data_IF_099336057828
#
_entry.id   IF_099336057828
#
_cell.length_a   1.000
_cell.length_b   1.000
_cell.length_c   1.000
_cell.angle_alpha   90.00
_cell.angle_beta   90.00
_cell.angle_gamma   90.00
#
_symmetry.space_group_name_H-M   'P 1'
#
loop_
_entity.id
_entity.type
_entity.pdbx_description
1 polymer ?
#
# COMPACT_ATOMS: atom_id res chain seq x y z
N UNK A 1 25.28 6.31 -42.49
CA UNK A 1 26.08 7.56 -42.24
C UNK A 1 25.22 8.14 -41.70
N UNK A 2 25.37 8.79 -40.03
CA UNK A 2 24.33 9.41 -39.18
C UNK A 2 23.90 11.00 -40.55
N UNK A 3 22.82 11.44 -40.32
CA UNK A 3 21.97 12.78 -41.37
C UNK A 3 22.86 13.47 -40.85
N UNK A 4 23.48 14.75 -40.99
CA UNK A 4 23.77 16.14 -40.19
C UNK A 4 22.45 16.45 -39.85
N UNK A 5 22.48 17.72 -39.29
CA UNK A 5 21.76 18.78 -38.34
C UNK A 5 20.30 19.15 -39.65
N UNK A 6 21.35 20.02 -40.48
CA UNK A 6 20.06 20.36 -42.02
C UNK A 6 20.10 19.47 -42.65
N UNK A 7 20.65 18.28 -42.74
CA UNK A 7 20.26 17.74 -44.11
C UNK A 7 18.56 16.64 -44.38
N UNK A 8 18.04 16.41 -45.24
CA UNK A 8 16.80 16.30 -45.19
C UNK A 8 16.58 15.35 -44.13
N UNK A 9 15.42 14.87 -43.74
CA UNK A 9 15.13 13.97 -42.48
C UNK A 9 14.74 12.65 -43.38
N UNK A 10 15.83 11.59 -42.83
CA UNK A 10 15.75 10.56 -43.37
C UNK A 10 14.17 9.41 -43.21
N UNK A 11 13.30 9.83 -42.36
CA UNK A 11 12.07 9.40 -42.05
C UNK A 11 10.87 9.99 -43.25
N UNK A 12 11.15 10.51 -44.65
CA UNK A 12 11.07 10.78 -45.92
C UNK A 12 9.98 12.14 -45.26
N UNK A 13 9.70 12.89 -44.59
CA UNK A 13 9.12 13.91 -44.64
C UNK A 13 9.10 15.14 -45.23
N UNK A 14 10.28 15.17 -45.77
CA UNK A 14 10.72 16.78 -46.60
C UNK A 14 11.31 17.92 -45.60
N UNK A 15 11.51 17.68 -43.99
CA UNK A 15 11.69 18.55 -43.22
C UNK A 15 12.92 18.74 -43.15
N UNK A 16 14.14 19.52 -42.69
CA UNK A 16 15.38 19.19 -42.22
C UNK A 16 15.67 18.50 -40.93
N UNK A 17 16.46 17.85 -40.61
CA UNK A 17 16.23 16.75 -39.38
C UNK A 17 16.28 17.29 -38.53
N UNK A 18 17.26 18.47 -38.16
CA UNK A 18 16.80 19.40 -36.58
C UNK A 18 15.86 19.59 -36.42
N UNK A 19 14.37 19.95 -37.15
CA UNK A 19 13.18 20.25 -37.22
C UNK A 19 12.11 19.11 -37.42
N UNK A 20 12.58 17.80 -37.19
CA UNK A 20 12.03 16.94 -37.81
C UNK A 20 12.21 15.68 -36.44
N UNK A 21 13.17 14.75 -36.94
CA UNK A 21 13.75 13.39 -35.96
C UNK A 21 14.55 13.63 -35.16
N UNK A 22 15.66 14.96 -34.66
CA UNK A 22 16.10 15.06 -34.30
C UNK A 22 15.88 15.19 -33.10
N UNK A 23 14.88 16.24 -32.72
CA UNK A 23 14.52 16.64 -31.43
C UNK A 23 14.01 15.35 -30.06
N UNK A 24 13.03 14.79 -31.44
CA UNK A 24 12.60 13.16 -30.51
C UNK A 24 13.86 12.05 -30.60
N UNK A 25 14.81 12.02 -30.71
CA UNK A 25 15.81 11.64 -30.93
C UNK A 25 16.98 12.04 -29.58
N UNK A 26 16.64 13.67 -29.25
CA UNK A 26 17.23 14.13 -27.80
C UNK A 26 16.09 14.07 -27.08
N UNK A 27 14.73 13.82 -26.72
CA UNK A 27 14.01 13.38 -26.32
C UNK A 27 14.13 11.25 -26.00
N UNK A 28 15.13 10.54 -26.98
CA UNK A 28 15.08 9.32 -26.37
C UNK A 28 15.65 9.16 -25.31
N UNK A 29 14.91 8.49 -23.94
CA UNK A 29 16.02 8.78 -22.94
C UNK A 29 16.78 7.78 -23.35
N UNK A 30 18.34 8.49 -22.63
CA UNK A 30 19.91 7.57 -22.24
C UNK A 30 18.89 6.04 -21.90
N UNK A 31 19.22 4.72 -23.04
CA UNK A 31 18.92 3.81 -22.68
C UNK A 31 19.19 3.61 -21.16
N UNK A 32 19.39 4.14 -19.91
CA UNK A 32 18.81 3.49 -18.51
C UNK A 32 17.31 3.43 -18.15
N UNK A 33 16.68 4.45 -18.68
CA UNK A 33 15.57 4.41 -17.99
C UNK A 33 14.75 2.65 -17.99
N UNK A 34 15.05 1.80 -17.53
CA UNK A 34 14.31 0.65 -17.22
C UNK A 34 12.78 1.39 -16.28
N UNK A 35 11.76 0.61 -16.13
CA UNK A 35 10.73 1.09 -15.24
C UNK A 35 9.85 2.55 -15.81
N UNK A 36 8.87 2.28 -16.86
CA UNK A 36 7.85 2.51 -16.67
C UNK A 36 6.85 1.33 -16.07
N UNK A 37 5.59 1.84 -15.71
CA UNK A 37 4.89 0.70 -14.76
C UNK A 37 3.96 -0.21 -15.92
N UNK A 38 3.82 0.36 -17.25
CA UNK A 38 3.24 -0.20 -18.40
C UNK A 38 4.13 -1.32 -18.49
N UNK A 39 5.49 -0.73 -18.63
CA UNK A 39 6.33 -2.10 -19.02
C UNK A 39 6.67 -2.97 -18.01
N UNK A 40 6.75 -2.41 -17.25
CA UNK A 40 6.21 -3.76 -15.99
C UNK A 40 5.24 -4.67 -15.99
N UNK A 41 4.34 -4.51 -16.11
CA UNK A 41 2.46 -5.08 -16.19
C UNK A 41 2.80 -5.63 -17.43
N UNK A 42 3.22 -5.11 -18.75
CA UNK A 42 3.44 -5.80 -19.73
C UNK A 42 4.11 -7.40 -19.77
N UNK A 43 5.86 -6.79 -19.20
CA UNK A 43 6.37 -8.26 -18.94
C UNK A 43 5.38 -9.46 -18.32
N UNK A 44 5.34 -8.94 -17.19
CA UNK A 44 4.15 -9.69 -16.15
C UNK A 44 3.17 -10.73 -17.00
N UNK A 45 2.58 -9.65 -17.82
CA UNK A 45 1.34 -10.34 -18.72
C UNK A 45 2.25 -11.25 -20.08
N UNK A 46 3.50 -11.21 -19.88
CA UNK A 46 4.16 -11.68 -20.84
C UNK A 46 5.07 -12.96 -19.96
N UNK A 47 4.54 -13.39 -19.00
CA UNK A 47 5.91 -13.85 -17.64
C UNK A 47 6.00 -15.43 -18.83
N UNK A 48 5.46 -15.60 -19.41
CA UNK A 48 5.93 -17.21 -20.25
C UNK A 48 6.78 -17.11 -21.18
N UNK A 49 7.74 -15.93 -21.34
CA UNK A 49 9.03 -15.76 -21.90
C UNK A 49 9.77 -15.84 -20.93
N UNK A 50 9.92 -15.55 -20.05
CA UNK A 50 11.07 -16.04 -18.62
C UNK A 50 10.70 -17.39 -18.42
N UNK A 51 12.27 -18.23 -18.07
CA UNK A 51 11.79 -19.61 -17.33
C UNK A 51 11.32 -19.69 -16.23
N UNK A 52 10.92 -20.94 -15.79
CA UNK A 52 10.43 -20.82 -14.02
C UNK A 52 12.10 -21.47 -13.40
N UNK A 53 11.91 -20.38 -12.15
CA UNK A 53 13.21 -21.12 -11.32
C UNK A 53 13.04 -21.90 -10.86
N UNK A 54 11.99 -21.07 -9.45
CA UNK A 54 11.59 -22.10 -8.05
C UNK A 54 10.07 -21.81 -7.96
N UNK A 55 9.33 -22.69 -7.48
CA UNK A 55 8.42 -22.50 -6.38
C UNK A 55 8.29 -22.96 -5.26
N UNK A 56 8.15 -22.36 -4.40
CA UNK A 56 7.83 -22.63 -2.77
C UNK A 56 6.54 -22.37 -2.62
N UNK A 57 6.63 -23.56 -1.24
CA UNK A 57 5.66 -24.03 -0.67
C UNK A 57 5.85 -24.19 0.81
N UNK A 58 4.95 -23.45 1.37
CA UNK A 58 4.45 -24.25 3.07
C UNK A 58 4.49 -25.60 4.01
N UNK A 59 5.01 -26.32 4.67
CA UNK A 59 5.22 -27.30 4.75
C UNK A 59 3.46 -28.16 5.57
N UNK A 60 2.94 -27.49 6.15
CA UNK A 60 2.27 -27.56 6.51
C UNK A 60 0.48 -27.38 6.18
N UNK A 61 0.30 -26.85 4.73
CA UNK A 61 -0.38 -26.01 3.97
C UNK A 61 -1.83 -27.35 3.89
N UNK A 62 -1.68 -28.48 4.23
CA UNK A 62 -2.74 -29.67 3.89
C UNK A 62 -3.82 -29.40 5.20
N UNK A 63 -3.00 -29.37 6.64
CA UNK A 63 -3.28 -29.36 8.11
C UNK A 63 -4.04 -27.95 8.47
N UNK A 64 -3.29 -26.86 8.02
CA UNK A 64 -3.73 -25.64 7.91
C UNK A 64 -5.06 -25.03 7.16
N UNK A 65 -5.23 -26.25 5.77
CA UNK A 65 -5.85 -25.12 4.72
C UNK A 65 -5.30 -23.88 4.19
N UNK A 66 -4.41 -23.46 4.89
CA UNK A 66 -3.62 -22.71 3.91
C UNK A 66 -2.01 -22.87 3.47
N UNK A 67 -2.45 -22.61 1.89
CA UNK A 67 -0.96 -22.92 1.08
C UNK A 67 -0.32 -21.32 0.55
N UNK A 68 0.61 -21.85 1.37
CA UNK A 68 1.52 -19.91 1.06
C UNK A 68 2.69 -20.30 -0.02
N UNK A 69 2.37 -19.99 -0.98
CA UNK A 69 2.95 -20.26 -2.63
C UNK A 69 3.77 -19.03 -3.16
N UNK A 70 4.96 -18.97 -3.41
CA UNK A 70 5.73 -18.37 -3.89
C UNK A 70 6.60 -18.62 -5.63
N UNK A 71 6.12 -18.58 -6.46
CA UNK A 71 6.80 -18.35 -8.05
C UNK A 71 7.81 -17.53 -8.32
N UNK A 72 8.42 -17.90 -8.60
CA UNK A 72 9.79 -17.25 -9.33
C UNK A 72 9.75 -17.71 -10.94
N UNK A 73 9.92 -16.86 -12.00
CA UNK A 73 10.91 -16.92 -13.26
C UNK A 73 11.91 -16.54 -13.35
N UNK A 74 13.21 -16.91 -13.80
CA UNK A 74 14.52 -15.82 -13.84
C UNK A 74 14.25 -14.87 -15.44
N UNK A 75 15.14 -13.54 -15.18
CA UNK A 75 15.28 -12.52 -16.08
C UNK A 75 16.72 -12.98 -16.43
N UNK A 76 17.00 -12.22 -17.69
CA UNK A 76 18.22 -12.41 -18.15
C UNK A 76 19.24 -11.45 -17.73
N UNK A 77 18.84 -10.17 -16.79
CA UNK A 77 19.28 -9.73 -16.12
C UNK A 77 20.17 -9.83 -15.10
N UNK A 78 19.73 -11.15 -14.81
CA UNK A 78 20.21 -11.85 -12.99
C UNK A 78 19.11 -11.37 -12.48
N UNK A 79 17.98 -11.12 -12.69
CA UNK A 79 16.68 -10.35 -11.44
C UNK A 79 15.56 -11.71 -11.80
N UNK A 80 14.85 -11.74 -11.49
CA UNK A 80 13.28 -12.55 -11.41
C UNK A 80 12.33 -11.71 -11.02
N UNK A 81 11.53 -12.75 -11.41
CA UNK A 81 9.81 -12.32 -11.43
C UNK A 81 9.32 -13.01 -10.50
N UNK A 82 8.62 -12.56 -9.67
CA UNK A 82 7.66 -12.97 -8.51
C UNK A 82 6.15 -13.10 -8.67
N UNK A 83 5.50 -14.40 -7.94
CA UNK A 83 4.48 -14.45 -8.04
C UNK A 83 3.95 -15.03 -6.44
N UNK A 84 3.35 -14.35 -5.52
CA UNK A 84 2.82 -14.77 -4.37
C UNK A 84 1.33 -14.95 -4.55
N UNK A 85 0.83 -15.86 -3.65
CA UNK A 85 -0.25 -16.24 -3.61
C UNK A 85 -0.51 -17.11 -2.01
N UNK A 86 -1.64 -16.82 -1.23
CA UNK A 86 -1.84 -17.20 -0.14
C UNK A 86 -3.74 -17.91 -0.91
N UNK A 87 -3.38 -19.12 -0.41
CA UNK A 87 -4.43 -20.24 -1.07
C UNK A 87 -5.46 -21.05 0.32
N UNK A 88 -6.72 -20.53 0.55
CA UNK A 88 -7.63 -21.23 1.11
C UNK A 88 -7.90 -22.33 0.39
N UNK A 89 -7.41 -23.41 0.43
CA UNK A 89 -7.70 -24.96 0.30
C UNK A 89 -9.20 -25.71 1.01
N UNK A 90 -9.40 -24.97 1.69
CA UNK A 90 -10.79 -25.18 2.71
C UNK A 90 -12.37 -24.44 1.94
N UNK A 91 -12.09 -23.82 1.66
CA UNK A 91 -12.99 -22.83 1.13
C UNK A 91 -13.14 -21.70 0.56
N UNK A 92 -12.35 -20.27 0.57
CA UNK A 92 -12.50 -19.06 0.01
C UNK A 92 -11.54 -19.26 -1.03
N UNK A 93 -10.67 -19.98 -1.69
CA UNK A 93 -9.97 -20.67 -2.60
C UNK A 93 -8.75 -19.08 -3.00
N UNK A 94 -7.90 -18.23 -3.69
CA UNK A 94 -6.88 -17.58 -3.90
C UNK A 94 -7.44 -16.39 -2.65
N UNK A 95 -7.06 -16.25 -1.34
CA UNK A 95 -7.54 -15.11 -0.11
C UNK A 95 -6.61 -13.70 -0.98
N UNK A 96 -4.85 -13.98 -1.22
CA UNK A 96 -4.57 -13.05 -1.29
C UNK A 96 -3.73 -13.25 -2.11
N UNK A 97 -2.88 -12.09 -3.16
CA UNK A 97 -1.98 -12.29 -4.58
C UNK A 97 -1.67 -11.05 -5.01
N UNK A 98 -0.01 -11.28 -4.92
CA UNK A 98 0.82 -10.11 -5.33
C UNK A 98 2.01 -10.56 -6.56
N UNK A 99 2.47 -9.59 -7.12
CA UNK A 99 3.36 -10.15 -8.29
C UNK A 99 4.11 -8.70 -8.36
N UNK A 100 5.35 -9.42 -8.59
CA UNK A 100 6.60 -8.41 -8.93
C UNK A 100 7.96 -8.33 -10.12
N UNK A 101 8.54 -7.57 -10.65
CA UNK A 101 9.44 -8.03 -11.35
C UNK A 101 11.06 -7.34 -10.88
N UNK A 102 12.02 -7.92 -11.78
CA UNK A 102 13.05 -7.05 -11.71
C UNK A 102 13.84 -7.35 -10.17
N UNK A 103 13.68 -8.38 -9.09
CA UNK A 103 13.88 -8.26 -7.76
C UNK A 103 15.54 -9.17 -7.96
N UNK A 104 16.25 -8.82 -7.20
CA UNK A 104 17.13 -9.37 -7.00
C UNK A 104 16.98 -11.03 -6.22
N UNK A 105 17.69 -11.83 -6.25
CA UNK A 105 17.91 -13.17 -5.76
C UNK A 105 18.06 -12.51 -4.30
N UNK A 106 19.02 -11.98 -3.77
CA UNK A 106 18.84 -11.48 -2.80
C UNK A 106 17.56 -10.63 -2.10
N UNK A 107 17.11 -9.99 -2.60
CA UNK A 107 15.90 -9.36 -2.21
C UNK A 107 14.52 -10.92 -1.70
N UNK A 108 14.30 -12.20 -2.80
CA UNK A 108 13.89 -13.10 -2.97
C UNK A 108 14.53 -13.76 -1.36
N UNK A 109 15.75 -14.60 -1.21
CA UNK A 109 15.89 -15.15 -0.18
C UNK A 109 16.04 -14.60 0.92
N UNK A 110 16.91 -13.41 1.13
CA UNK A 110 16.99 -13.19 2.61
C UNK A 110 15.74 -11.93 3.26
N UNK A 111 14.63 -11.60 2.22
CA UNK A 111 13.69 -10.39 2.65
C UNK A 111 12.05 -11.18 2.30
N UNK A 112 11.76 -11.58 0.94
CA UNK A 112 10.77 -11.76 0.47
C UNK A 112 10.39 -13.51 1.49
N UNK A 113 10.74 -14.39 1.17
CA UNK A 113 10.80 -16.02 1.35
C UNK A 113 10.88 -15.56 3.05
N UNK A 114 11.77 -15.49 3.78
CA UNK A 114 11.78 -14.84 5.39
C UNK A 114 10.63 -14.59 6.09
N UNK A 115 10.22 -13.29 5.25
CA UNK A 115 8.90 -12.46 5.58
C UNK A 115 7.69 -13.04 5.45
N UNK A 116 7.58 -13.69 3.86
CA UNK A 116 6.31 -14.47 3.93
C UNK A 116 6.44 -15.74 4.84
N UNK A 117 7.48 -16.41 4.77
CA UNK A 117 7.42 -17.69 5.42
C UNK A 117 7.94 -17.71 6.94
N UNK A 118 7.71 -16.41 7.54
CA UNK A 118 8.08 -16.53 9.07
C UNK A 118 9.18 -17.14 9.43
N UNK A 119 9.72 -16.60 8.58
CA UNK A 119 11.59 -17.80 8.66
C UNK A 119 11.30 -19.21 8.75
N UNK A 120 10.29 -19.68 8.46
CA UNK A 120 10.37 -21.36 8.61
C UNK A 120 10.71 -21.12 6.92
N UNK A 121 11.42 -22.63 7.11
CA UNK A 121 12.08 -23.08 5.57
C UNK A 121 10.47 -23.29 4.56
N UNK A 122 10.66 -22.96 3.34
CA UNK A 122 9.28 -23.50 1.90
C UNK A 122 10.09 -24.70 1.71
N UNK A 123 9.23 -25.65 1.64
CA UNK A 123 9.52 -26.81 0.38
C UNK A 123 9.51 -26.02 -1.02
N UNK A 124 10.44 -26.65 -1.67
CA UNK A 124 10.20 -26.63 -3.42
C UNK A 124 9.70 -27.38 -3.98
N UNK A 125 8.91 -26.95 -5.10
CA UNK A 125 7.86 -28.00 -5.98
C UNK A 125 8.06 -27.40 -7.04
N UNK A 126 7.09 -28.54 -7.68
CA UNK A 126 6.94 -28.16 -9.46
C UNK A 126 5.92 -27.54 -9.65
N UNK A 127 5.69 -26.45 -10.83
CA UNK A 127 5.02 -25.41 -11.45
C UNK A 127 3.46 -26.11 -11.14
N UNK A 128 3.49 -27.40 -11.52
CA UNK A 128 2.63 -28.12 -12.17
C UNK A 128 1.54 -28.27 -10.73
N UNK A 129 2.28 -28.54 -9.72
CA UNK A 129 2.05 -28.75 -8.15
C UNK A 129 1.32 -27.57 -7.59
N UNK A 130 2.21 -26.58 -7.54
CA UNK A 130 1.26 -25.05 -7.53
C UNK A 130 0.07 -24.48 -8.06
N UNK A 131 -0.04 -25.15 -9.83
CA UNK A 131 -0.94 -24.90 -10.38
C UNK A 131 -2.47 -25.55 -9.47
N UNK A 132 -2.19 -26.84 -9.74
CA UNK A 132 -3.32 -27.87 -9.21
C UNK A 132 -3.52 -27.31 -7.86
N UNK A 133 -2.62 -26.66 -6.86
CA UNK A 133 -2.98 -25.91 -5.67
C UNK A 133 -4.36 -24.65 -5.78
N UNK A 134 -3.53 -23.69 -6.44
CA UNK A 134 -4.35 -22.72 -6.34
C UNK A 134 -5.54 -22.71 -7.70
N UNK A 135 -5.22 -23.43 -8.94
CA UNK A 135 -6.40 -23.44 -9.37
C UNK A 135 -7.71 -24.20 -8.93
N UNK A 136 -7.64 -25.18 -8.43
CA UNK A 136 -7.94 -26.02 -7.42
C UNK A 136 -8.62 -25.56 -6.44
N UNK A 137 -8.21 -25.25 -5.89
CA UNK A 137 -8.85 -24.28 -5.61
C UNK A 137 -9.52 -22.85 -5.56
N UNK A 138 -9.27 -22.35 -6.52
CA UNK A 138 -10.11 -21.27 -7.38
C UNK A 138 -11.43 -21.97 -7.56
N UNK A 139 -11.32 -23.00 -8.53
CA UNK A 139 -12.12 -23.52 -9.09
C UNK A 139 -13.22 -24.33 -7.91
N UNK A 140 -12.75 -24.37 -6.69
CA UNK A 140 -13.42 -24.90 -5.61
C UNK A 140 -14.64 -24.10 -5.17
N UNK A 141 -13.52 -22.72 -4.58
CA UNK A 141 -14.22 -21.71 -4.13
C UNK A 141 -15.22 -20.90 -4.95
N UNK A 142 -15.21 -21.13 -6.22
CA UNK A 142 -15.95 -20.76 -7.63
C UNK A 142 -17.41 -21.55 -7.24
N UNK A 143 -17.29 -23.13 -6.85
CA UNK A 143 -18.51 -23.93 -6.87
C UNK A 143 -19.01 -23.41 -5.61
N UNK A 144 -18.72 -22.48 -4.44
CA UNK A 144 -19.69 -22.32 -3.33
C UNK A 144 -19.87 -20.76 -3.43
N UNK A 145 -19.43 -20.20 -4.83
CA UNK A 145 -19.88 -18.64 -5.01
C UNK A 145 -18.73 -17.47 -4.44
N UNK A 146 -17.63 -17.58 -4.39
CA UNK A 146 -16.88 -16.96 -4.63
C UNK A 146 -15.12 -16.52 -5.81
N UNK A 147 -15.40 -15.34 -6.21
CA UNK A 147 -14.03 -15.46 -6.77
C UNK A 147 -12.83 -15.10 -5.69
N UNK A 148 -11.23 -15.46 -6.70
CA UNK A 148 -10.49 -15.30 -6.66
C UNK A 148 -10.14 -13.85 -6.28
N UNK A 149 -9.06 -13.45 -5.03
CA UNK A 149 -8.75 -11.88 -4.99
C UNK A 149 -8.38 -11.16 -6.59
N UNK A 150 -8.74 -9.91 -6.31
CA UNK A 150 -8.61 -9.15 -7.54
C UNK A 150 -7.22 -9.21 -7.91
N UNK A 151 -6.34 -9.03 -6.99
CA UNK A 151 -4.66 -9.29 -7.64
C UNK A 151 -4.45 -10.40 -8.35
N UNK A 152 -5.45 -11.14 -7.93
CA UNK A 152 -5.34 -12.57 -9.03
C UNK A 152 -4.88 -12.76 -10.51
N UNK A 153 -6.03 -11.37 -10.86
CA UNK A 153 -5.82 -11.42 -12.65
C UNK A 153 -4.41 -11.04 -12.79
N UNK A 154 -3.84 -10.14 -12.41
CA UNK A 154 -2.28 -9.88 -12.56
C UNK A 154 -1.29 -10.94 -12.40
N UNK A 155 -1.59 -11.35 -11.36
CA UNK A 155 -0.78 -12.26 -10.57
C UNK A 155 -0.42 -13.72 -11.29
N UNK A 156 -1.42 -14.49 -11.64
CA UNK A 156 -1.80 -15.60 -12.37
C UNK A 156 -1.00 -15.75 -13.27
N UNK A 157 -0.50 -14.42 -14.28
CA UNK A 157 0.04 -14.65 -15.26
C UNK A 157 1.10 -15.21 -15.20
N UNK A 158 2.13 -14.75 -14.06
CA UNK A 158 3.54 -15.82 -13.28
C UNK A 158 3.72 -16.99 -13.32
N UNK A 159 2.30 -17.65 -13.13
CA UNK A 159 2.12 -19.00 -13.35
C UNK A 159 2.33 -19.68 -14.55
N UNK A 160 2.12 -18.79 -15.84
CA UNK A 160 2.35 -19.51 -17.17
C UNK A 160 0.83 -19.80 -17.73
N UNK A 161 0.74 -19.12 -18.77
CA UNK A 161 -0.77 -20.38 -19.96
C UNK A 161 -0.77 -21.44 -20.32
N UNK A 162 0.47 -21.87 -20.21
CA UNK A 162 0.64 -23.66 -20.37
C UNK A 162 -0.22 -24.49 -19.51
N UNK A 163 -0.90 -25.23 -20.35
CA UNK A 163 -1.85 -26.15 -19.68
C UNK A 163 -0.88 -26.95 -18.59
N UNK A 164 -1.65 -27.30 -17.78
CA UNK A 164 -1.13 -28.13 -16.14
C UNK A 164 -1.79 -29.37 -15.96
N UNK A 165 -1.18 -30.43 -15.95
CA UNK A 165 -1.81 -31.65 -15.24
C UNK A 165 -2.27 -31.97 -13.69
N UNK A 166 -3.30 -32.19 -13.70
CA UNK A 166 -3.85 -32.56 -12.13
C UNK A 166 -3.48 -33.49 -11.69
N UNK A 167 -2.24 -34.44 -11.70
CA UNK A 167 -1.76 -35.74 -11.36
C UNK A 167 -2.11 -35.90 -9.78
N UNK A 168 -2.04 -35.41 -8.83
CA UNK A 168 -1.69 -35.58 -7.80
C UNK A 168 -3.70 -35.43 -7.26
N UNK A 169 -4.59 -35.24 -7.92
CA UNK A 169 -6.01 -35.54 -7.35
C UNK A 169 -5.96 -34.80 -6.40
N UNK A 170 -5.65 -33.65 -6.22
CA UNK A 170 -5.73 -33.21 -4.86
C UNK A 170 -7.48 -32.63 -4.55
N UNK A 171 -7.54 -32.91 -3.07
CA UNK A 171 -9.02 -32.38 -2.91
C UNK A 171 -8.89 -31.89 -2.02
N UNK A 172 -10.56 -30.80 -2.34
CA UNK A 172 -10.21 -29.54 -1.80
C UNK A 172 -11.64 -29.47 -1.19
N UNK A 173 -11.80 -28.43 0.09
CA UNK A 173 -13.17 -28.55 1.54
C UNK A 173 -12.31 -28.88 2.80
N UNK A 174 -12.75 -28.71 3.91
CA UNK A 174 -12.28 -29.11 5.11
C UNK A 174 -11.78 -30.94 5.55
N UNK A 175 -11.62 -31.23 6.58
CA UNK A 175 -11.14 -32.72 6.91
C UNK A 175 -12.52 -33.18 6.98
N UNK A 176 -13.61 -32.96 6.81
CA UNK A 176 -14.99 -33.57 6.69
C UNK A 176 -15.92 -33.79 5.28
N UNK A 177 -15.07 -33.10 4.26
CA UNK A 177 -15.74 -33.27 2.46
C UNK A 177 -16.64 -31.85 2.75
N UNK A 178 -16.92 -31.28 3.29
CA UNK A 178 -17.42 -30.06 3.64
C UNK A 178 -16.84 -29.06 3.43
N UNK A 179 -17.10 -27.77 3.22
CA UNK A 179 -16.29 -26.17 3.25
C UNK A 179 -16.12 -26.28 4.71
N UNK A 180 -14.44 -25.86 5.03
CA UNK A 180 -14.47 -25.21 5.92
C UNK A 180 -13.80 -23.79 6.41
N UNK A 181 -14.79 -22.78 6.21
CA UNK A 181 -13.85 -21.75 6.48
C UNK A 181 -12.83 -20.68 8.34
N UNK A 182 -11.98 -20.87 7.81
CA UNK A 182 -11.70 -20.32 9.16
C UNK A 182 -11.16 -18.45 8.70
N UNK A 183 -12.05 -18.01 9.26
CA UNK A 183 -11.62 -16.40 9.23
C UNK A 183 -10.34 -16.17 9.38
N UNK A 184 -10.38 -15.54 8.63
CA UNK A 184 -8.82 -14.76 8.43
C UNK A 184 -9.07 -13.06 8.46
N UNK A 185 -7.73 -12.60 8.92
CA UNK A 185 -7.97 -11.23 9.39
C UNK A 185 -8.48 -10.00 8.34
N UNK A 186 -8.66 -10.65 7.22
CA UNK A 186 -8.40 -9.53 5.85
C UNK A 186 -10.40 -9.95 5.84
N UNK A 187 -10.90 -10.90 6.02
CA UNK A 187 -12.34 -11.59 5.79
C UNK A 187 -13.30 -10.63 5.75
N UNK A 188 -14.54 -10.71 5.17
CA UNK A 188 -15.63 -10.09 5.52
C UNK A 188 -16.38 -11.75 5.70
N UNK A 189 -15.97 -11.74 7.23
CA UNK A 189 -16.45 -12.34 7.78
C UNK A 189 -18.44 -12.79 7.58
N UNK A 190 -19.10 -11.76 7.94
CA UNK A 190 -20.67 -11.53 7.58
C UNK A 190 -20.55 -11.91 6.37
N UNK A 191 -20.06 -11.30 5.17
CA UNK A 191 -20.53 -11.47 3.67
C UNK A 191 -20.43 -13.24 3.47
N UNK A 192 -18.95 -13.50 4.05
CA UNK A 192 -18.86 -15.09 3.79
C UNK A 192 -19.46 -15.76 4.43
N UNK A 193 -20.04 -16.19 5.59
CA UNK A 193 -21.13 -16.91 6.35
C UNK A 193 -22.29 -16.41 5.55
N UNK A 194 -22.90 -15.23 5.27
CA UNK A 194 -24.46 -15.26 4.67
C UNK A 194 -24.04 -15.57 3.30
N UNK A 195 -23.13 -15.94 2.12
CA UNK A 195 -22.96 -16.90 1.13
C UNK A 195 -22.96 -18.41 1.40
N UNK A 196 -22.49 -18.82 2.11
CA UNK A 196 -22.11 -19.94 2.63
C UNK A 196 -23.11 -20.86 3.35
N UNK A 197 -24.17 -19.57 3.83
CA UNK A 197 -25.82 -20.22 4.58
C UNK A 197 -26.60 -20.23 3.27
N UNK A 198 -26.38 -19.10 2.54
CA UNK A 198 -27.35 -19.33 1.61
C UNK A 198 -26.82 -20.27 0.41
N UNK A 199 -26.46 -20.93 0.34
CA UNK A 199 -25.43 -21.75 -0.96
C UNK A 199 -25.87 -23.29 -0.27
N UNK A 200 -25.49 -23.46 1.20
CA UNK A 200 -25.13 -24.57 1.37
C UNK A 200 -26.20 -25.30 2.79
N UNK A 201 -26.37 -24.04 3.39
CA UNK A 201 -27.59 -24.30 4.14
C UNK A 201 -26.86 -24.06 5.63
N UNK A 202 -27.04 -23.98 6.73
CA UNK A 202 -26.60 -23.83 8.26
C UNK A 202 -25.34 -24.86 8.95
N UNK A 203 -25.99 -26.23 8.23
CA UNK A 203 -25.15 -27.62 8.25
C UNK A 203 -24.14 -27.92 7.34
N UNK A 204 -24.52 -27.42 6.07
CA UNK A 204 -23.10 -27.21 5.00
C UNK A 204 -22.21 -26.70 4.90
N UNK A 205 -21.36 -26.38 6.09
CA UNK A 205 -20.14 -26.02 6.03
C UNK A 205 -19.31 -25.80 7.44
N UNK A 206 -18.90 -25.94 8.17
CA UNK A 206 -18.09 -25.70 9.24
C UNK A 206 -17.46 -24.19 9.12
N UNK A 207 -17.11 -23.50 10.46
CA UNK A 207 -16.35 -21.93 10.28
C UNK A 207 -16.01 -21.90 11.97
N UNK A 208 -14.78 -21.41 11.90
CA UNK A 208 -13.98 -20.51 13.00
C UNK A 208 -14.11 -19.41 12.84
N UNK A 209 -14.83 -18.63 13.66
CA UNK A 209 -14.24 -17.70 13.62
C UNK A 209 -13.92 -16.80 14.91
N UNK A 210 -12.42 -15.38 14.93
CA UNK A 210 -12.58 -15.25 16.30
C UNK A 210 -13.59 -14.66 16.91
N UNK A 211 -14.36 -15.14 18.26
CA UNK A 211 -15.33 -14.36 19.30
C UNK A 211 -14.92 -13.19 19.51
N UNK A 212 -15.33 -12.04 19.87
CA UNK A 212 -14.76 -10.91 20.11
C UNK A 212 -15.07 -11.48 21.86
N UNK A 213 -14.38 -11.51 23.15
CA UNK A 213 -14.71 -11.64 24.21
C UNK A 213 -16.15 -11.20 25.13
N UNK A 214 -16.96 -11.01 24.34
CA UNK A 214 -18.28 -10.02 24.49
C UNK A 214 -19.49 -10.66 24.89
N UNK A 215 -19.83 -12.20 25.32
CA UNK A 215 -20.90 -12.65 25.67
C UNK A 215 -20.75 -13.69 26.35
N UNK A 216 -20.14 -14.69 27.72
CA UNK A 216 -20.03 -15.90 27.83
C UNK A 216 -21.31 -16.88 27.74
N UNK A 217 -21.08 -17.56 26.92
CA UNK A 217 -21.77 -18.65 26.69
C UNK A 217 -20.87 -20.09 27.54
N UNK A 218 -21.96 -20.63 28.58
CA UNK A 218 -20.99 -21.63 28.94
C UNK A 218 -20.82 -22.95 28.24
N UNK A 219 -19.98 -24.02 28.62
CA UNK A 219 -19.70 -25.13 28.49
C UNK A 219 -19.42 -26.09 26.95
N UNK A 220 -18.94 -26.62 26.00
CA UNK A 220 -17.58 -27.63 27.24
C UNK A 220 -16.42 -27.29 26.37
N UNK A 221 -15.51 -27.91 27.80
CA UNK A 221 -14.00 -28.02 27.69
C UNK A 221 -13.50 -29.55 26.83
N UNK A 222 -12.91 -29.74 25.82
CA UNK A 222 -11.73 -30.23 26.23
C UNK A 222 -10.66 -30.28 24.58
N UNK A 223 -9.48 -30.36 24.75
CA UNK A 223 -7.77 -30.21 23.79
C UNK A 223 -6.69 -28.99 23.39
N UNK A 224 -6.00 -28.84 24.82
CA UNK A 224 -5.15 -28.65 24.94
C UNK A 224 -4.07 -27.28 24.38
N UNK A 225 -4.65 -26.44 25.90
CA UNK A 225 -4.25 -25.68 25.89
C UNK A 225 -2.69 -25.15 26.42
N UNK A 226 -1.65 -25.23 25.70
CA UNK A 226 -0.46 -24.87 26.13
C UNK A 226 1.23 -24.62 25.93
N UNK A 227 0.75 -24.04 24.52
CA UNK A 227 1.60 -23.34 23.43
C UNK A 227 1.43 -22.19 22.34
N UNK A 228 -0.68 -21.72 22.83
CA UNK A 228 -0.89 -20.42 22.28
C UNK A 228 -0.80 -19.12 23.13
N UNK A 229 -0.97 -19.77 24.65
CA UNK A 229 -1.01 -18.59 25.30
C UNK A 229 -0.12 -17.58 25.33
N UNK A 230 1.49 -17.43 24.62
CA UNK A 230 2.08 -16.23 24.68
C UNK A 230 2.48 -16.10 23.20
N UNK A 231 2.01 -16.92 21.95
CA UNK A 231 1.78 -15.63 20.98
C UNK A 231 1.22 -15.32 20.56
N UNK A 232 -0.12 -15.81 21.49
CA UNK A 232 -1.60 -15.00 20.83
C UNK A 232 -1.79 -13.65 21.28
N UNK A 233 -1.30 -13.29 22.27
CA UNK A 233 -1.84 -11.86 22.65
C UNK A 233 -1.06 -10.59 22.38
N UNK A 234 0.24 -10.72 21.54
CA UNK A 234 0.86 -9.35 20.57
C UNK A 234 0.30 -10.03 19.49
N UNK A 235 -0.08 -11.30 18.57
CA UNK A 235 -0.34 -11.15 16.98
C UNK A 235 -1.83 -10.81 16.83
N UNK A 236 -3.07 -10.80 18.30
CA UNK A 236 -4.02 -10.86 18.21
C UNK A 236 -4.31 -9.27 18.66
N UNK A 237 -3.83 -8.64 19.08
CA UNK A 237 -3.43 -7.01 19.29
C UNK A 237 -3.12 -6.51 17.61
N UNK A 238 -2.25 -7.10 17.36
CA UNK A 238 -1.40 -6.16 15.95
C UNK A 238 -2.40 -6.42 14.56
N UNK A 239 -2.82 -7.42 14.32
CA UNK A 239 -4.13 -7.58 13.26
C UNK A 239 -4.96 -7.03 13.70
N UNK A 240 -5.73 -6.17 15.05
CA UNK A 240 -6.73 -5.69 15.24
C UNK A 240 -6.46 -4.14 14.80
N UNK A 241 -5.13 -3.74 15.16
CA UNK A 241 -4.80 -2.65 14.46
C UNK A 241 -4.56 -2.46 13.22
N UNK A 242 -4.36 -3.50 12.53
CA UNK A 242 -4.43 -3.27 10.38
C UNK A 242 -5.45 -3.66 10.38
N UNK A 243 -7.09 -3.97 10.94
CA UNK A 243 -8.10 -4.08 10.42
C UNK A 243 -9.12 -2.60 11.26
N UNK A 244 -8.68 -2.09 12.22
CA UNK A 244 -9.25 -0.89 12.53
C UNK A 244 -8.44 0.19 11.57
N UNK A 245 -7.16 0.32 11.31
CA UNK A 245 -6.37 1.00 10.44
C UNK A 245 -6.84 1.28 9.18
N UNK A 246 -7.72 0.38 8.03
CA UNK A 246 -8.01 -0.17 7.26
C UNK A 246 -9.61 0.30 7.41
N UNK A 247 -9.94 0.46 8.34
CA UNK A 247 -11.47 0.90 8.67
C UNK A 247 -11.58 1.85 7.99
N UNK A 248 -10.80 2.77 9.58
CA UNK A 248 -10.74 4.09 9.67
C UNK A 248 -10.01 5.18 8.48
N UNK A 249 -9.38 4.30 7.51
CA UNK A 249 -8.48 4.55 6.52
C UNK A 249 -9.85 5.06 5.51
N UNK A 250 -10.66 3.78 5.20
CA UNK A 250 -11.98 3.79 4.52
C UNK A 250 -12.82 4.97 4.46
N UNK A 251 -13.07 5.11 6.15
CA UNK A 251 -14.12 5.61 6.29
C UNK A 251 -13.13 7.16 6.03
N UNK A 252 -12.33 7.69 6.85
CA UNK A 252 -11.40 8.68 6.51
C UNK A 252 -11.28 9.45 5.09
N UNK A 253 -11.25 8.59 3.98
CA UNK A 253 -11.30 8.84 2.37
C UNK A 253 -12.33 9.34 2.46
N UNK A 254 -13.53 8.96 2.41
CA UNK A 254 -15.24 9.44 1.88
C UNK A 254 -15.16 10.78 2.85
N UNK A 255 -15.10 10.89 4.29
CA UNK A 255 -15.03 12.35 5.13
C UNK A 255 -14.33 13.31 4.51
N UNK A 256 -12.75 12.94 3.96
CA UNK A 256 -11.93 13.71 3.79
C UNK A 256 -12.03 14.02 2.02
N UNK A 257 -12.89 13.48 1.46
CA UNK A 257 -13.48 13.68 -0.09
C UNK A 257 -14.53 14.52 0.21
N UNK A 258 -15.30 14.43 0.83
CA UNK A 258 -16.64 15.67 1.50
C UNK A 258 -16.33 16.95 1.98
N UNK A 259 -15.02 16.72 2.48
CA UNK A 259 -14.47 18.10 2.60
C UNK A 259 -13.66 18.78 1.71
N UNK A 260 -12.88 18.16 0.83
CA UNK A 260 -12.34 18.49 -0.60
C UNK A 260 -13.61 19.17 -1.39
N UNK A 261 -14.76 18.39 -1.33
CA UNK A 261 -15.94 19.10 -2.08
C UNK A 261 -16.44 20.48 -1.50
N UNK A 262 -16.05 20.84 -0.57
CA UNK A 262 -17.21 21.38 0.14
C UNK A 262 -16.12 22.73 0.12
N UNK A 263 -14.99 22.80 0.35
CA UNK A 263 -14.02 24.28 0.07
C UNK A 263 -14.54 25.30 -0.68
N UNK A 264 -14.41 26.38 -0.21
CA UNK A 264 -14.42 27.49 -1.08
C UNK A 264 -13.25 27.64 -2.27
N UNK A 265 -13.07 27.94 -3.06
CA UNK A 265 -12.02 28.59 -4.33
C UNK A 265 -11.48 29.09 -4.29
N UNK A 266 -11.58 29.91 -3.16
CA UNK A 266 -10.80 31.49 -2.87
C UNK A 266 -9.46 30.61 -1.51
N UNK A 267 -9.69 29.92 -0.99
CA UNK A 267 -8.90 29.17 0.05
C UNK A 267 -8.21 28.23 -0.73
N UNK A 268 -8.70 27.46 -1.79
CA UNK A 268 -7.68 26.86 -2.71
C UNK A 268 -6.83 27.05 -3.12
N UNK A 269 -7.31 28.56 -3.87
CA UNK A 269 -6.19 29.21 -4.79
C UNK A 269 -5.34 30.00 -3.49
N UNK A 270 -5.78 30.10 -2.76
CA UNK A 270 -4.84 30.66 -1.68
C UNK A 270 -3.28 29.50 -1.35
N UNK A 271 -4.25 28.18 -0.91
CA UNK A 271 -3.38 27.03 -0.95
C UNK A 271 -2.18 27.04 -2.20
N UNK A 272 -2.93 26.75 -3.28
CA UNK A 272 -2.05 26.94 -4.24
C UNK A 272 -1.00 28.17 -4.80
N UNK A 273 -1.13 29.03 -4.47
CA UNK A 273 0.02 29.97 -4.13
C UNK A 273 1.21 30.25 -3.00
N UNK A 274 0.79 29.71 -1.87
CA UNK A 274 1.73 29.33 -0.90
C UNK A 274 2.63 27.99 -1.39
N UNK A 275 2.37 27.38 -2.39
CA UNK A 275 3.08 26.26 -2.99
C UNK A 275 3.38 26.69 -4.07
N UNK A 276 3.41 27.63 -4.74
CA UNK A 276 4.15 28.66 -6.07
C UNK A 276 3.51 27.55 -7.10
N UNK A 277 1.94 26.92 -6.92
CA UNK A 277 1.41 26.35 -7.86
C UNK A 277 0.51 27.40 -9.18
N UNK A 278 0.67 28.68 -8.62
CA UNK A 278 -0.67 29.75 -9.47
C UNK A 278 1.04 30.02 -11.00
N UNK A 279 0.10 29.97 -12.15
CA UNK A 279 0.70 30.50 -13.68
C UNK A 279 0.87 32.14 -12.95
N UNK A 280 0.96 33.03 -13.75
CA UNK A 280 0.87 34.92 -14.21
C UNK A 280 -0.20 35.05 -13.83
N UNK A 281 -1.24 33.88 -14.53
CA UNK A 281 -2.78 34.86 -14.71
C UNK A 281 -3.25 34.15 -13.30
N UNK A 282 -2.72 33.52 -12.36
CA UNK A 282 -3.19 33.33 -11.79
C UNK A 282 -4.69 32.34 -11.33
N UNK A 283 -4.21 30.99 -12.73
CA UNK A 283 -4.53 29.64 -12.75
C UNK A 283 -3.46 28.57 -12.50
N UNK A 284 -4.52 27.75 -11.37
CA UNK A 284 -3.18 26.37 -10.82
C UNK A 284 -2.99 25.67 -12.05
N UNK A 285 -1.60 25.07 -12.01
CA UNK A 285 -0.76 24.50 -13.04
C UNK A 285 -0.12 23.14 -11.51
N UNK A 286 -0.26 22.23 -11.97
CA UNK A 286 0.31 20.92 -11.03
C UNK A 286 0.56 20.78 -12.61
N UNK A 287 1.63 19.64 -12.94
CA UNK A 287 2.45 18.81 -13.28
C UNK A 287 2.18 17.06 -12.88
N UNK A 288 1.73 16.95 -12.13
CA UNK A 288 1.19 15.28 -11.49
C UNK A 288 -0.63 15.65 -10.78
N UNK A 289 -0.96 14.84 -10.56
CA UNK A 289 -2.48 14.73 -10.19
C UNK A 289 -1.79 14.99 -8.31
N UNK A 290 -1.39 14.26 -7.63
CA UNK A 290 -0.51 14.31 -6.69
C UNK A 290 0.09 15.77 -5.97
N UNK A 291 0.58 17.25 -7.14
CA UNK A 291 0.64 18.16 -6.69
C UNK A 291 -0.78 19.03 -6.04
N UNK A 292 -2.00 18.42 -6.93
CA UNK A 292 -3.01 18.80 -6.35
C UNK A 292 -3.28 18.79 -4.86
N UNK A 293 -2.74 17.21 -4.35
CA UNK A 293 -3.49 16.86 -3.08
C UNK A 293 -2.83 17.87 -1.79
N UNK A 294 -1.28 17.99 -2.60
CA UNK A 294 -0.65 19.46 -1.15
C UNK A 294 -1.65 20.51 -1.02
N UNK A 295 -2.50 20.73 -2.36
CA UNK A 295 -3.22 22.07 -2.05
C UNK A 295 -4.32 21.68 -1.20
N UNK A 296 -4.93 21.03 -1.55
CA UNK A 296 -6.18 20.13 -0.62
C UNK A 296 -5.50 19.99 0.81
N UNK A 297 -4.36 19.43 1.04
CA UNK A 297 -4.07 19.16 2.54
C UNK A 297 -3.74 20.31 3.22
N UNK A 298 -3.30 21.55 2.67
CA UNK A 298 -2.95 22.77 2.94
C UNK A 298 -4.30 23.61 3.21
N UNK A 299 -4.83 23.49 2.12
CA UNK A 299 -6.55 24.37 2.50
C UNK A 299 -7.31 23.97 3.49
N UNK A 300 -7.16 22.30 4.13
CA UNK A 300 -7.48 22.00 5.13
C UNK A 300 -7.03 22.29 6.32
N UNK A 301 -6.10 21.69 6.57
CA UNK A 301 -4.97 21.91 7.77
C UNK A 301 -4.03 23.38 8.00
N UNK A 302 -3.55 23.91 7.67
CA UNK A 302 -2.87 25.02 7.41
C UNK A 302 -3.45 26.50 7.47
N UNK A 303 -4.20 26.57 6.38
CA UNK A 303 -4.91 27.98 6.51
C UNK A 303 -5.85 28.39 7.25
N UNK A 304 -5.91 29.33 8.14
CA UNK A 304 -6.80 30.28 8.68
C UNK A 304 -7.70 30.13 7.64
N UNK A 305 -9.06 30.58 7.34
CA UNK A 305 -9.96 31.01 6.57
C UNK A 305 -12.07 30.76 7.09
N UNK A 306 -12.05 32.18 7.52
CA UNK A 306 -11.63 33.35 7.57
C UNK A 306 -10.98 33.64 8.63
N UNK A 307 -10.68 32.76 10.29
CA UNK A 307 -10.51 33.11 11.21
C UNK A 307 -9.81 31.97 11.86
N UNK A 308 -10.56 30.69 11.20
CA UNK A 308 -10.20 29.45 12.14
C UNK A 308 -9.86 28.44 11.00
N UNK A 309 -9.45 27.22 10.82
CA UNK A 309 -9.10 26.46 9.71
C UNK A 309 -10.15 25.27 8.94
N UNK A 310 -10.19 25.11 7.97
CA UNK A 310 -11.35 24.82 7.10
C UNK A 310 -11.96 23.72 7.91
N UNK A 311 -10.88 22.50 8.61
CA UNK A 311 -11.29 21.37 9.04
C UNK A 311 -11.79 21.44 10.03
N UNK A 312 -11.97 22.78 11.10
CA UNK A 312 -12.43 23.16 12.61
C UNK A 312 -14.10 23.79 12.10
N UNK A 313 -14.08 24.15 11.06
CA UNK A 313 -15.25 24.85 10.30
C UNK A 313 -16.29 23.65 10.24
N UNK A 314 -15.68 22.86 9.56
CA UNK A 314 -16.28 21.66 8.67
C UNK A 314 -16.94 20.98 10.25
N UNK A 315 -15.61 20.65 11.02
CA UNK A 315 -16.30 19.93 12.23
C UNK A 315 -17.57 20.82 12.63
N UNK A 316 -17.25 21.63 13.42
CA UNK A 316 -18.50 22.82 13.64
C UNK A 316 -19.75 22.62 13.16
N UNK A 317 -19.82 23.16 11.93
CA UNK A 317 -21.08 22.77 11.13
C UNK A 317 -21.97 21.42 11.06
N UNK A 318 -20.96 19.98 10.57
CA UNK A 318 -21.19 18.67 10.43
C UNK A 318 -20.76 17.84 11.21
N UNK A 319 -20.05 17.88 12.30
CA UNK A 319 -20.13 16.79 13.10
C UNK A 319 -20.76 15.76 13.93
N UNK A 320 -22.20 16.48 14.00
CA UNK A 320 -23.25 16.19 14.66
C UNK A 320 -24.23 15.49 13.60
N UNK A 321 -23.92 15.73 12.55
CA UNK A 321 -24.83 14.53 11.57
C UNK A 321 -23.99 13.10 11.23
N UNK A 322 -22.92 13.35 12.04
CA UNK A 322 -21.86 12.15 11.77
C UNK A 322 -21.52 10.95 12.71
N UNK A 323 -21.41 9.57 11.97
CA UNK A 323 -21.06 8.46 13.30
C UNK A 323 -19.94 9.37 14.29
N UNK A 324 -20.19 8.89 15.36
CA UNK A 324 -18.86 8.52 16.36
C UNK A 324 -17.38 8.29 16.30
N UNK A 325 -17.23 7.31 15.40
CA UNK A 325 -15.67 6.93 14.28
C UNK A 325 -15.79 8.38 13.72
N UNK A 326 -16.86 8.62 13.04
CA UNK A 326 -16.05 10.03 12.02
C UNK A 326 -16.19 11.18 12.52
N UNK A 327 -16.99 11.44 13.97
CA UNK A 327 -16.39 12.59 14.56
C UNK A 327 -15.17 12.28 15.06
N UNK A 328 -14.75 11.07 15.47
CA UNK A 328 -13.33 10.76 16.26
C UNK A 328 -12.45 11.01 15.26
N UNK A 329 -12.74 10.34 13.61
CA UNK A 329 -11.85 10.50 13.25
C UNK A 329 -11.66 12.39 12.53
N UNK A 330 -12.68 13.33 12.49
CA UNK A 330 -12.11 14.59 12.19
C UNK A 330 -11.87 14.76 13.21
N UNK A 331 -11.48 14.90 14.31
CA UNK A 331 -11.36 15.18 15.92
C UNK A 331 -9.69 15.18 15.45
N UNK A 332 -9.50 13.92 15.27
CA UNK A 332 -7.81 13.45 14.67
C UNK A 332 -7.49 14.38 13.68
N UNK A 333 -8.26 14.71 12.73
CA UNK A 333 -7.42 15.90 11.89
C UNK A 333 -7.53 17.53 11.83
N UNK A 334 -8.19 17.45 13.58
CA UNK A 334 -8.05 19.05 13.99
C UNK A 334 -6.60 19.17 14.49
N UNK A 335 -6.28 18.39 15.28
CA UNK A 335 -4.79 18.64 15.86
C UNK A 335 -3.98 17.65 14.88
N UNK A 336 -3.85 17.27 14.18
CA UNK A 336 -2.75 16.92 13.55
C UNK A 336 -1.15 16.64 12.76
N UNK A 337 -0.21 16.41 13.15
CA UNK A 337 1.03 16.66 13.65
C UNK A 337 2.16 16.37 12.15
N UNK A 338 2.00 17.35 11.60
CA UNK A 338 2.87 17.64 10.49
C UNK A 338 4.48 17.68 11.05
N UNK A 339 5.25 17.02 10.40
CA UNK A 339 6.81 17.06 10.93
C UNK A 339 7.63 16.27 9.31
N UNK A 340 8.87 16.31 10.02
CA UNK A 340 9.93 16.04 8.95
C UNK A 340 10.27 14.49 10.08
N UNK A 341 9.66 12.88 9.44
CA UNK A 341 10.58 11.98 9.96
C UNK A 341 11.43 11.25 9.52
N UNK A 342 12.36 10.55 10.20
CA UNK A 342 13.36 9.35 9.45
C UNK A 342 12.82 8.18 9.90
N UNK A 343 12.87 7.42 9.20
CA UNK A 343 12.28 5.95 9.13
C UNK A 343 13.79 5.03 9.45
N UNK A 344 13.27 4.59 10.95
CA UNK A 344 13.90 3.95 11.61
C UNK A 344 14.30 2.37 11.15
N UNK A 345 13.36 2.34 10.96
CA UNK A 345 12.98 0.29 10.63
C UNK A 345 11.96 0.65 9.64
N UNK A 346 11.69 -0.54 8.82
CA UNK A 346 10.23 -1.23 7.98
C UNK A 346 9.56 -2.36 8.23
N UNK A 347 8.79 -2.73 8.81
CA UNK A 347 7.77 -3.78 8.87
C UNK A 347 7.07 -4.17 7.63
N UNK A 348 7.72 -4.57 6.92
CA UNK A 348 7.10 -5.36 5.85
C UNK A 348 5.71 -5.62 5.37
N UNK A 349 5.14 -5.12 4.92
CA UNK A 349 3.68 -5.16 4.19
C UNK A 349 2.56 -4.53 5.47
N UNK A 350 3.47 -3.74 6.42
CA UNK A 350 2.42 -2.97 7.74
C UNK A 350 2.69 -1.76 7.55
N UNK A 351 4.00 -1.18 7.76
CA UNK A 351 4.54 0.11 7.90
C UNK A 351 6.00 0.31 8.22
N UNK A 352 6.04 1.81 9.23
CA UNK A 352 7.00 1.78 9.00
C UNK A 352 7.26 2.57 10.80
N UNK A 353 8.25 2.20 11.37
CA UNK A 353 8.84 2.58 12.55
C UNK A 353 9.35 4.21 12.30
N UNK A 354 9.27 5.05 12.57
CA UNK A 354 9.77 6.64 12.99
C UNK A 354 10.05 7.20 13.82
N UNK A 355 10.46 8.28 13.45
CA UNK A 355 11.20 9.04 14.65
C UNK A 355 11.35 10.34 14.36
N UNK A 356 10.40 11.64 14.83
CA UNK A 356 10.53 13.03 14.67
C UNK A 356 11.35 13.93 14.96
N UNK A 357 12.20 14.26 13.67
CA UNK A 357 13.50 14.88 14.01
C UNK A 357 13.45 16.50 14.52
N UNK A 358 12.20 16.76 14.47
CA UNK A 358 12.08 18.08 15.40
C UNK A 358 11.57 17.62 17.10
N UNK A 359 11.21 16.52 17.07
CA UNK A 359 10.77 16.06 18.74
C UNK A 359 10.79 14.61 18.79
N UNK A 360 11.94 14.51 19.38
CA UNK A 360 12.44 12.97 19.30
C UNK A 360 11.42 11.62 19.58
N UNK A 361 10.26 12.09 19.06
CA UNK A 361 9.38 10.86 19.94
C UNK A 361 9.39 9.51 18.59
N UNK A 362 9.09 8.89 19.08
CA UNK A 362 9.36 7.14 18.41
C UNK A 362 7.72 6.60 18.09
N UNK A 363 7.49 6.14 16.73
CA UNK A 363 6.07 5.53 16.89
C UNK A 363 6.15 4.79 16.08
N UNK A 364 4.87 3.86 15.66
CA UNK A 364 4.69 2.91 14.61
C UNK A 364 3.92 3.69 13.64
N UNK A 365 3.88 3.86 12.70
CA UNK A 365 3.17 4.36 11.34
C UNK A 365 2.50 3.01 10.40
N UNK A 366 1.31 3.08 10.70
CA UNK A 366 0.81 2.01 9.64
C UNK A 366 0.24 2.50 8.48
N UNK A 367 1.37 1.97 7.47
CA UNK A 367 0.99 2.10 6.13
C UNK A 367 1.45 1.15 5.06
N UNK A 368 0.73 0.18 4.72
CA UNK A 368 1.19 -0.89 4.23
C UNK A 368 1.63 -0.55 2.68
N UNK A 369 1.56 0.56 2.17
CA UNK A 369 2.54 0.66 1.18
C UNK A 369 3.73 1.06 1.55
N UNK A 370 3.87 2.37 2.34
CA UNK A 370 5.57 2.18 2.92
C UNK A 370 5.77 1.37 3.57
N UNK A 371 5.35 -0.02 4.12
CA UNK A 371 6.18 -0.83 4.67
C UNK A 371 6.95 -1.93 3.29
N UNK A 372 5.99 -1.47 2.31
CA UNK A 372 6.66 -2.42 1.04
C UNK A 372 7.80 -1.66 0.39
N UNK A 373 8.07 -0.32 0.53
CA UNK A 373 8.76 0.83 -1.01
C UNK A 373 9.68 1.69 0.04
N UNK A 374 9.20 1.95 1.30
CA UNK A 374 10.02 2.35 2.38
C UNK A 374 11.66 1.66 1.87
N UNK A 375 12.81 2.71 2.66
CA UNK A 375 13.97 2.05 3.27
C UNK A 375 14.42 2.53 4.75
N UNK A 376 14.97 1.84 4.78
CA UNK A 376 15.63 2.58 6.53
C UNK A 376 16.52 3.88 5.68
N UNK A 377 16.93 5.42 7.09
CA UNK A 377 17.02 6.51 6.71
C UNK A 377 16.66 7.17 6.22
N UNK A 378 15.56 6.92 5.03
CA UNK A 378 14.78 7.50 4.01
C UNK A 378 13.81 8.77 5.33
N UNK A 379 13.74 9.36 4.30
CA UNK A 379 13.08 10.74 5.05
C UNK A 379 11.42 10.97 4.93
N UNK A 380 10.52 11.22 5.31
CA UNK A 380 9.37 11.36 4.97
C UNK A 380 8.64 12.92 5.85
N UNK A 381 8.71 13.82 5.43
CA UNK A 381 7.95 14.88 5.57
C UNK A 381 6.43 14.75 5.68
N UNK A 382 5.55 13.92 6.03
CA UNK A 382 4.23 13.86 6.17
C UNK A 382 3.14 14.53 7.59
N UNK A 383 1.66 14.78 7.17
CA UNK A 383 0.86 14.79 8.45
C UNK A 383 0.68 13.32 8.71
N UNK A 384 0.90 13.49 9.97
CA UNK A 384 0.10 11.75 11.09
C UNK A 384 -1.00 12.34 11.53
N UNK A 385 -1.87 11.37 11.39
CA UNK A 385 -3.40 11.32 11.64
C UNK A 385 -2.94 10.69 13.17
N UNK A 386 -3.51 10.82 14.35
CA UNK A 386 -3.23 9.36 15.10
C UNK A 386 -4.97 9.44 15.52
N UNK A 387 -5.34 8.15 15.72
CA UNK A 387 -6.54 7.41 16.61
C UNK A 387 -6.58 7.05 17.80
N UNK A 388 -6.25 6.92 18.56
CA UNK A 388 -5.54 6.04 19.85
C UNK A 388 -4.29 5.89 19.85
N UNK A 389 -4.25 4.31 19.58
CA UNK A 389 -2.97 3.68 19.26
C UNK A 389 -2.52 3.53 17.82
N UNK A 390 -3.46 4.12 16.87
CA UNK A 390 -3.35 3.71 15.81
C UNK A 390 -2.68 5.43 15.25
N UNK A 391 -1.38 5.27 14.51
CA UNK A 391 -0.84 6.08 13.88
C UNK A 391 -0.92 6.01 12.01
N UNK A 392 -1.46 6.96 11.00
CA UNK A 392 -1.08 6.99 10.30
C UNK A 392 -0.94 8.28 8.95
N UNK A 393 -0.93 8.42 7.91
CA UNK A 393 -0.73 9.75 7.35
C UNK A 393 -2.11 9.94 6.69
N UNK A 394 -2.45 11.83 6.87
CA UNK A 394 -3.19 12.07 5.66
C UNK A 394 -4.28 11.34 4.61
N UNK A 395 -2.66 10.89 3.85
CA UNK A 395 -2.37 10.54 2.13
C UNK A 395 -1.77 11.46 1.78
N UNK A 396 -1.18 12.35 2.17
CA UNK A 396 -0.06 13.18 1.47
C UNK A 396 1.46 13.20 2.07
N UNK A 397 1.94 12.93 1.19
CA UNK A 397 3.53 12.51 1.70
C UNK A 397 4.94 13.27 0.92
N UNK A 398 6.19 13.50 1.47
CA UNK A 398 7.63 14.22 0.78
C UNK A 398 8.01 13.21 1.25
N UNK A 399 8.81 12.05 0.56
CA UNK A 399 9.60 11.85 0.66
C UNK A 399 11.12 11.97 0.10
N UNK A 400 11.86 11.97 0.85
CA UNK A 400 13.55 12.29 0.36
C UNK A 400 14.61 11.45 1.09
N UNK A 401 15.52 11.43 0.33
CA UNK A 401 16.51 10.65 0.68
C UNK A 401 17.82 11.21 1.72
N UNK A 402 18.20 9.86 2.33
CA UNK A 402 18.97 10.43 4.12
C UNK A 402 20.11 11.89 3.30
N UNK A 403 20.47 11.90 2.74
CA UNK A 403 21.64 13.07 1.96
C UNK A 403 20.66 14.16 2.35
N UNK A 404 19.26 14.58 2.10
CA UNK A 404 18.72 15.79 2.59
C UNK A 404 18.36 16.11 3.72
N UNK A 405 18.62 15.08 5.21
CA UNK A 405 18.55 15.65 6.08
C UNK A 405 19.02 16.52 6.79
N UNK A 406 20.39 16.70 6.51
CA UNK A 406 20.69 17.87 7.23
C UNK A 406 20.32 19.28 6.74
N UNK A 407 20.08 19.38 5.57
CA UNK A 407 19.46 20.29 5.11
C UNK A 407 18.52 20.59 5.52
N UNK A 408 17.41 19.98 5.26
CA UNK A 408 15.55 20.16 5.53
C UNK A 408 15.97 19.89 7.20
N UNK A 409 16.78 19.71 7.97
CA UNK A 409 16.90 20.04 9.38
C UNK A 409 17.61 21.54 10.12
N UNK A 410 18.23 21.66 9.19
CA UNK A 410 19.32 23.04 9.47
C UNK A 410 18.20 24.36 9.15
N UNK A 411 17.18 24.38 8.03
CA UNK A 411 16.77 25.21 7.73
C UNK A 411 15.00 25.40 9.02
N UNK A 412 15.51 24.95 10.15
CA UNK A 412 14.61 25.11 11.13
C UNK A 412 15.03 25.27 12.49
N UNK A 413 16.41 24.82 12.26
CA UNK A 413 17.59 24.97 13.54
C UNK A 413 17.42 26.58 13.31
N UNK A 414 17.44 27.23 12.68
CA UNK A 414 17.69 28.98 12.54
C UNK A 414 16.74 29.25 12.54
N UNK A 415 15.16 28.74 12.50
CA UNK A 415 13.99 29.60 12.86
C UNK A 415 13.46 29.28 14.58
N UNK A 416 13.81 28.50 14.91
CA UNK A 416 14.14 27.75 16.37
C UNK A 416 14.71 28.84 17.26
N UNK A 417 15.88 30.06 16.64
CA UNK A 417 16.82 30.66 17.56
C UNK A 417 16.04 32.24 17.29
N UNK A 418 15.30 32.77 16.34
CA UNK A 418 14.57 33.96 16.52
C UNK A 418 13.41 34.21 17.19
N UNK A 419 13.92 33.84 19.01
CA UNK A 419 12.49 33.68 19.64
C UNK A 419 12.54 35.15 20.28
N UNK A 420 11.62 35.62 20.09
CA UNK A 420 10.76 36.10 20.78
C UNK A 420 9.12 36.85 20.32
N UNK A 421 8.45 35.53 19.54
CA UNK A 421 7.05 35.80 19.22
C UNK A 421 6.49 34.50 18.24
N UNK A 422 6.76 33.50 18.15
CA UNK A 422 6.63 32.27 17.48
C UNK A 422 6.02 31.72 18.05
N UNK A 423 4.20 31.14 18.09
CA UNK A 423 3.33 30.00 18.46
C UNK A 423 4.00 29.15 19.17
N UNK A 424 3.37 28.22 19.38
CA UNK A 424 3.33 26.57 19.08
C UNK A 424 3.97 26.05 18.41
N UNK A 425 4.83 25.02 18.00
CA UNK A 425 5.67 24.42 16.84
C UNK A 425 4.79 23.87 15.78
N UNK A 426 3.67 23.72 15.91
CA UNK A 426 2.33 23.48 15.00
C UNK A 426 1.92 24.80 14.76
N UNK A 427 2.39 25.98 14.73
CA UNK A 427 2.03 27.47 14.14
C UNK A 427 2.79 27.35 13.33
N UNK A 428 4.46 27.08 13.84
CA UNK A 428 5.65 26.98 13.12
C UNK A 428 5.46 26.03 12.23
N UNK A 429 4.99 25.10 12.07
CA UNK A 429 4.76 23.83 10.83
C UNK A 429 3.95 24.38 9.52
N UNK A 430 2.60 24.94 10.31
CA UNK A 430 1.55 25.46 9.73
C UNK A 430 2.39 26.24 8.39
N UNK A 431 2.64 27.36 9.08
CA UNK A 431 3.58 28.61 8.03
C UNK A 431 4.71 28.12 7.45
N UNK A 432 5.21 26.81 7.74
CA UNK A 432 6.58 26.33 7.16
C UNK A 432 6.41 25.19 6.20
N UNK A 433 5.42 24.53 6.25
CA UNK A 433 5.19 23.05 5.66
C UNK A 433 5.54 23.36 4.35
N UNK A 434 5.15 24.43 3.03
CA UNK A 434 5.20 24.75 1.95
C UNK A 434 6.75 24.58 1.55
N UNK A 435 7.93 24.67 2.84
CA UNK A 435 9.20 24.52 2.49
C UNK A 435 9.03 23.14 2.09
N UNK A 436 8.54 22.38 2.65
CA UNK A 436 8.77 20.62 2.31
C UNK A 436 8.37 19.91 0.92
N UNK A 437 7.45 21.36 0.41
CA UNK A 437 6.95 20.61 -0.67
C UNK A 437 7.94 21.08 -1.76
N UNK A 438 8.26 22.48 -1.82
CA UNK A 438 8.43 22.94 -2.88
C UNK A 438 10.20 22.37 -2.75
N UNK A 439 11.04 21.82 -1.55
CA UNK A 439 11.84 21.06 -1.79
C UNK A 439 11.73 19.87 -2.23
N UNK A 440 10.91 18.80 -1.99
CA UNK A 440 10.06 18.12 -2.67
C UNK A 440 10.14 17.82 -4.48
N UNK A 441 10.10 18.83 -4.84
CA UNK A 441 9.83 19.73 -6.25
C UNK A 441 11.40 19.64 -6.94
N UNK A 442 12.53 20.05 -5.99
CA UNK A 442 13.57 20.14 -6.61
C UNK A 442 14.49 18.71 -6.57
N UNK A 443 14.41 18.12 -5.60
CA UNK A 443 15.13 16.83 -4.88
C UNK A 443 14.59 15.46 -4.33
N UNK A 444 13.13 15.78 -4.26
CA UNK A 444 12.66 14.68 -3.52
C UNK A 444 12.60 13.45 -4.47
N UNK A 445 12.32 12.22 -3.69
CA UNK A 445 12.04 10.94 -4.28
C UNK A 445 10.96 10.56 -4.71
N UNK A 446 11.15 9.96 -6.11
CA UNK A 446 9.67 9.89 -6.80
C UNK A 446 8.90 8.50 -6.27
N UNK A 447 8.51 8.37 -5.55
CA UNK A 447 8.14 7.15 -4.80
C UNK A 447 6.24 7.09 -5.33
N UNK A 448 6.17 5.91 -6.45
CA UNK A 448 5.01 5.53 -6.98
C UNK A 448 3.79 4.95 -5.97
N UNK A 449 3.14 5.51 -5.49
CA UNK A 449 2.10 4.70 -4.88
C UNK A 449 0.96 4.31 -5.71
N UNK A 450 1.47 2.62 -5.85
CA UNK A 450 -0.03 1.77 -6.56
C UNK A 450 -0.90 2.20 -5.57
N UNK A 451 -2.16 3.06 -5.96
CA UNK A 451 -3.61 3.30 -5.70
C UNK A 451 -4.32 1.55 -6.07
N UNK A 452 -4.29 1.13 -4.92
CA UNK A 452 -5.15 -0.22 -4.69
C UNK A 452 -7.02 0.67 -5.25
N UNK A 453 -7.12 -0.03 -6.43
CA UNK A 453 -8.64 0.99 -6.13
C UNK A 453 -9.60 -0.67 -6.40
#
# INVERSE_FOLDING_TARGET
MKPQRNDPCPCGSGKKYKKCCLPNERHRPSGDSVWSHAGKIHRIRHADDYPVEACYLNADWKEQGLARIVLTRSQESGKAMVGVFLVDIFCLGVKDAFCNEGLSMRQIEDELLPGYYQNEQPARVGINYAKEIIYGAVDYAKGLGFEPHPDFELSRHVLGTEEFSRTRRLKFGGPEGKPFYIAGPDDDVATVLRKLRQRLGKDGFNFITVEDDGEAVEEDEDWHSGLISRVSSYATELDSDLRRYKHLRQMGMQLMSAIVKSLPRELILQAARDLRLLDKEGRIVCATEDESSFIMDRAIHDIPWPEQRYIEIYYQDEAAKLSLDQQACLRAHIQPIFSLYEILNVSRGRGVWLVNLFCPEKFFLIDTGLGMTAEKGCLLATRVIRIDAICFTSGVSMPFGPEHKKRLTSHFASLEQDKEGAGSWERLMQRHAPYFFIEFKKTGVDVQFTSVT
#
